data_IF_927780078240
#
_entry.id   IF_927780078240
#
_cell.length_a   1.000
_cell.length_b   1.000
_cell.length_c   1.000
_cell.angle_alpha   90.00
_cell.angle_beta   90.00
_cell.angle_gamma   90.00
#
_symmetry.space_group_name_H-M   'P 1'
#
loop_
_entity.id
_entity.type
_entity.pdbx_description
1 polymer ?
#
# COMPACT_ATOMS: atom_id res chain seq x y z
N UNK A 1 14.96 -26.19 1.83
CA UNK A 1 14.95 -25.25 2.89
C UNK A 1 16.30 -23.82 2.36
N UNK A 2 17.16 -24.92 1.62
CA UNK A 2 18.23 -23.92 0.86
C UNK A 2 18.33 -23.54 -0.36
N UNK A 3 17.67 -24.03 -1.11
CA UNK A 3 17.28 -23.42 -2.61
C UNK A 3 16.50 -22.32 -2.62
N UNK A 4 15.29 -22.14 -1.50
CA UNK A 4 14.17 -20.96 -1.64
C UNK A 4 15.35 -19.90 -0.95
N UNK A 5 15.83 -20.02 -0.24
CA UNK A 5 16.09 -18.64 0.79
C UNK A 5 17.60 -18.30 -0.27
N UNK A 6 18.22 -19.42 -1.05
CA UNK A 6 18.84 -18.84 -1.93
C UNK A 6 18.61 -17.99 -3.04
N UNK A 7 17.08 -18.51 -3.93
CA UNK A 7 16.54 -17.51 -4.68
C UNK A 7 15.79 -15.73 -4.31
N UNK A 8 15.64 -16.14 -2.94
CA UNK A 8 15.29 -14.89 -2.54
C UNK A 8 16.53 -13.74 -2.45
N UNK A 9 17.39 -14.14 -1.57
CA UNK A 9 18.58 -13.42 -1.52
C UNK A 9 19.35 -12.89 -3.35
N UNK A 10 18.94 -13.67 -4.02
CA UNK A 10 18.94 -13.44 -5.95
C UNK A 10 18.03 -12.34 -5.82
N UNK A 11 16.44 -12.73 -5.58
CA UNK A 11 15.59 -11.77 -6.19
C UNK A 11 15.85 -10.25 -5.22
N UNK A 12 16.41 -10.26 -4.25
CA UNK A 12 16.35 -8.99 -3.38
C UNK A 12 17.79 -8.10 -3.68
N UNK A 13 18.74 -8.94 -4.52
CA UNK A 13 20.41 -8.33 -5.09
C UNK A 13 19.52 -7.88 -6.68
N UNK A 14 18.91 -8.56 -7.20
CA UNK A 14 17.80 -8.28 -8.24
C UNK A 14 17.32 -6.79 -8.61
N UNK A 15 16.60 -7.18 -7.17
CA UNK A 15 15.12 -5.96 -6.88
C UNK A 15 16.06 -4.66 -7.11
N UNK A 16 17.39 -4.91 -5.79
CA UNK A 16 17.91 -2.99 -5.46
C UNK A 16 18.80 -2.89 -7.13
N UNK A 17 19.40 -4.02 -7.54
CA UNK A 17 20.11 -3.37 -8.86
C UNK A 17 19.16 -2.85 -9.85
N UNK A 18 17.84 -3.10 -9.81
CA UNK A 18 16.68 -2.78 -10.76
C UNK A 18 16.06 -0.98 -9.94
N UNK A 19 16.12 -1.00 -8.92
CA UNK A 19 15.95 0.33 -8.43
C UNK A 19 16.99 1.07 -8.36
N UNK A 20 17.89 1.13 -8.12
CA UNK A 20 19.57 1.44 -8.82
C UNK A 20 19.52 1.79 -10.06
N UNK A 21 19.39 1.34 -10.98
CA UNK A 21 19.25 0.98 -12.46
C UNK A 21 18.20 2.26 -12.67
N UNK A 22 17.06 2.06 -12.41
CA UNK A 22 15.76 2.92 -12.75
C UNK A 22 16.58 4.59 -12.21
N UNK A 23 16.67 4.51 -10.70
CA UNK A 23 17.11 5.72 -10.32
C UNK A 23 18.26 6.52 -10.93
N UNK A 24 18.94 5.86 -11.89
CA UNK A 24 20.11 6.36 -12.28
C UNK A 24 19.67 6.78 -13.95
N UNK A 25 18.70 6.39 -14.68
CA UNK A 25 17.83 6.67 -15.66
C UNK A 25 16.97 7.98 -15.67
N UNK A 26 16.43 8.39 -14.30
CA UNK A 26 16.04 9.32 -13.51
C UNK A 26 14.32 8.83 -14.05
N UNK A 27 14.17 7.54 -13.71
CA UNK A 27 13.19 6.87 -14.14
C UNK A 27 11.77 7.51 -12.66
N UNK A 28 10.72 7.96 -13.49
CA UNK A 28 10.14 8.14 -12.39
C UNK A 28 8.06 7.50 -13.21
N UNK A 29 7.20 7.23 -12.34
CA UNK A 29 6.07 6.98 -12.37
C UNK A 29 4.99 6.91 -11.70
N UNK A 30 3.62 7.88 -12.08
CA UNK A 30 2.37 8.05 -10.76
C UNK A 30 1.98 6.95 -11.63
N UNK A 31 1.32 5.77 -10.07
CA UNK A 31 0.34 4.97 -10.48
C UNK A 31 -0.93 5.82 -10.38
N UNK A 32 -1.78 5.27 -11.52
CA UNK A 32 -3.39 5.99 -11.25
C UNK A 32 -4.26 4.77 -10.95
N UNK A 33 -6.01 5.17 -10.76
CA UNK A 33 -6.73 3.98 -10.85
C UNK A 33 -6.36 2.85 -11.45
N UNK A 34 -7.03 1.73 -11.19
CA UNK A 34 -6.87 0.28 -11.42
C UNK A 34 -7.53 0.54 -13.33
N UNK A 35 -8.85 1.18 -13.29
CA UNK A 35 -9.41 1.25 -14.29
C UNK A 35 -8.64 1.98 -15.50
N UNK A 36 -8.34 3.44 -15.13
CA UNK A 36 -7.58 4.44 -16.11
C UNK A 36 -6.39 3.44 -16.60
N UNK A 37 -5.55 2.81 -15.55
CA UNK A 37 -4.24 1.95 -16.13
C UNK A 37 -4.78 1.09 -16.89
N UNK A 38 -5.67 0.01 -16.97
CA UNK A 38 -6.31 -0.64 -17.80
C UNK A 38 -6.60 -0.52 -19.32
N UNK A 39 -7.20 0.95 -19.07
CA UNK A 39 -8.00 1.77 -20.67
C UNK A 39 -6.73 1.78 -21.43
N UNK A 40 -5.34 2.71 -20.30
CA UNK A 40 -3.94 2.70 -21.12
C UNK A 40 -3.45 1.54 -21.87
N UNK A 41 -3.26 0.40 -20.72
CA UNK A 41 -2.45 -0.99 -21.27
C UNK A 41 -2.90 -1.28 -22.45
N UNK A 42 -4.69 -1.25 -22.94
CA UNK A 42 -5.18 -1.67 -23.99
C UNK A 42 -4.74 -0.98 -25.09
N UNK A 43 -4.77 0.24 -24.81
CA UNK A 43 -4.43 1.37 -25.81
C UNK A 43 -2.89 0.73 -26.56
N UNK A 44 -2.49 1.23 -25.24
CA UNK A 44 -0.56 0.75 -25.53
C UNK A 44 -0.09 -0.21 -26.41
N UNK A 45 -0.87 -1.54 -25.62
CA UNK A 45 -0.76 -3.19 -26.00
C UNK A 45 -1.10 -3.00 -27.93
N UNK A 46 -2.12 -2.04 -28.30
CA UNK A 46 -2.41 -2.17 -29.55
C UNK A 46 -1.42 -0.68 -30.39
N UNK A 47 -0.98 -0.42 -30.33
CA UNK A 47 0.47 0.61 -30.70
C UNK A 47 1.50 -0.46 -31.16
N UNK A 48 1.64 -0.04 -32.78
CA UNK A 48 2.71 -0.75 -34.07
C UNK A 48 3.84 -1.01 -32.28
N UNK A 49 5.08 -1.69 -33.26
CA UNK A 49 6.28 -2.01 -32.57
C UNK A 49 7.05 -1.28 -32.25
N UNK A 50 6.72 0.12 -31.59
CA UNK A 50 8.03 1.00 -30.86
C UNK A 50 8.62 0.00 -30.05
N UNK A 51 9.75 0.54 -30.01
CA UNK A 51 10.74 0.01 -29.15
C UNK A 51 10.11 0.86 -27.28
N UNK A 52 9.73 -0.27 -26.36
CA UNK A 52 9.81 -0.27 -25.46
C UNK A 52 10.18 0.65 -24.17
N UNK A 53 9.62 1.79 -23.64
CA UNK A 53 10.24 2.59 -22.83
C UNK A 53 10.47 1.36 -21.86
N UNK A 54 11.16 2.29 -20.53
CA UNK A 54 11.45 1.28 -19.05
C UNK A 54 9.84 1.75 -18.25
N UNK A 55 9.38 2.97 -18.43
CA UNK A 55 7.99 3.54 -18.21
C UNK A 55 7.29 2.14 -18.39
N UNK A 56 6.90 2.30 -20.21
CA UNK A 56 6.29 1.27 -20.46
C UNK A 56 6.35 -0.43 -19.89
N UNK A 57 7.84 -0.88 -19.75
CA UNK A 57 7.97 -2.17 -18.68
C UNK A 57 7.64 -2.15 -17.65
N UNK A 58 8.35 -1.35 -16.61
CA UNK A 58 8.28 -1.03 -15.41
C UNK A 58 6.91 -0.41 -14.27
N UNK A 59 6.53 0.70 -15.43
CA UNK A 59 5.43 1.23 -15.18
C UNK A 59 3.68 0.94 -15.70
N UNK A 60 3.73 0.98 -16.75
CA UNK A 60 2.68 0.55 -17.50
C UNK A 60 2.38 -1.45 -17.50
N UNK A 61 3.62 -2.18 -17.13
CA UNK A 61 3.56 -3.26 -17.03
C UNK A 61 3.18 -4.00 -18.73
N UNK A 62 3.51 -3.22 -19.65
CA UNK A 62 3.89 -4.31 -20.91
C UNK A 62 4.32 -5.00 -21.25
N UNK A 63 4.07 -6.20 -22.16
CA UNK A 63 5.23 -7.15 -22.96
C UNK A 63 6.33 -6.11 -23.32
N UNK A 64 7.12 -7.01 -23.46
CA UNK A 64 8.59 -6.42 -24.10
C UNK A 64 9.27 -7.63 -25.12
N UNK A 65 10.61 -6.88 -25.46
CA UNK A 65 11.73 -7.88 -26.31
C UNK A 65 12.43 -7.50 -25.57
N UNK A 66 13.97 -8.57 -25.71
CA UNK A 66 15.16 -8.26 -24.51
C UNK A 66 15.55 -7.16 -25.42
N UNK A 67 15.87 -6.84 -26.37
CA UNK A 67 16.20 -5.32 -26.81
C UNK A 67 15.62 -4.17 -26.92
N UNK A 68 14.60 -4.20 -26.13
CA UNK A 68 14.14 -3.23 -24.92
C UNK A 68 14.55 -3.15 -23.81
N UNK A 69 15.51 -3.45 -22.98
CA UNK A 69 16.30 -3.45 -21.78
C UNK A 69 17.68 -3.32 -22.03
N UNK A 70 18.51 -2.64 -21.26
CA UNK A 70 20.05 -3.33 -20.81
C UNK A 70 20.04 -4.65 -20.75
N UNK A 71 21.30 -4.97 -21.69
CA UNK A 71 21.27 -6.78 -21.64
C UNK A 71 21.42 -7.12 -19.99
N UNK A 72 22.79 -6.19 -19.54
CA UNK A 72 22.75 -6.78 -18.25
C UNK A 72 21.71 -6.63 -17.41
N UNK A 73 21.05 -5.83 -17.20
CA UNK A 73 19.49 -5.78 -16.02
C UNK A 73 18.75 -6.94 -16.61
N UNK A 74 18.70 -7.14 -18.21
CA UNK A 74 17.71 -8.08 -18.88
C UNK A 74 18.05 -9.45 -18.14
N UNK A 75 19.51 -10.03 -18.18
CA UNK A 75 20.01 -11.23 -17.63
C UNK A 75 19.98 -11.31 -15.96
N UNK A 76 20.15 -10.01 -15.26
CA UNK A 76 19.92 -9.93 -14.08
C UNK A 76 18.51 -10.45 -13.84
N UNK A 77 17.43 -9.62 -14.15
CA UNK A 77 15.92 -10.19 -14.11
C UNK A 77 15.50 -11.43 -14.55
N UNK A 78 15.89 -12.15 -15.55
CA UNK A 78 15.44 -13.23 -15.61
C UNK A 78 16.33 -14.32 -14.65
N UNK A 79 17.09 -14.63 -14.94
CA UNK A 79 18.06 -15.34 -13.47
C UNK A 79 17.46 -15.08 -12.08
N UNK A 80 17.09 -14.09 -11.76
CA UNK A 80 15.78 -13.61 -10.66
C UNK A 80 14.59 -14.21 -10.89
N UNK A 81 14.39 -14.61 -11.75
CA UNK A 81 12.85 -14.73 -12.28
C UNK A 81 12.05 -13.80 -12.03
N UNK A 82 12.40 -12.88 -12.23
CA UNK A 82 11.23 -11.48 -11.88
C UNK A 82 10.78 -11.14 -13.48
N UNK A 83 11.14 -11.69 -14.39
CA UNK A 83 10.62 -11.76 -15.91
C UNK A 83 10.00 -13.02 -16.33
N UNK A 84 9.10 -12.59 -16.48
CA UNK A 84 8.49 -14.55 -17.54
C UNK A 84 8.37 -14.54 -19.06
N UNK A 85 8.56 -15.06 -19.60
CA UNK A 85 8.04 -15.21 -21.01
C UNK A 85 6.64 -15.94 -21.03
N UNK A 86 5.86 -14.52 -21.89
CA UNK A 86 4.59 -14.99 -22.45
C UNK A 86 4.14 -14.93 -23.91
N UNK A 87 3.78 -15.78 -25.29
CA UNK A 87 3.23 -15.18 -26.82
C UNK A 87 5.22 -15.25 -27.40
N UNK A 88 6.14 -15.00 -26.86
CA UNK A 88 7.52 -14.70 -27.60
C UNK A 88 7.74 -13.33 -26.86
N UNK A 89 7.05 -13.03 -25.93
CA UNK A 89 7.33 -11.70 -25.40
C UNK A 89 7.82 -12.13 -23.51
N UNK A 90 8.50 -10.59 -23.26
CA UNK A 90 8.64 -10.80 -21.62
C UNK A 90 7.58 -9.95 -20.49
N UNK A 91 7.36 -10.13 -19.90
CA UNK A 91 6.86 -9.49 -19.27
C UNK A 91 7.62 -8.96 -17.26
N UNK A 92 7.48 -8.07 -17.23
CA UNK A 92 7.81 -8.49 -15.77
C UNK A 92 6.75 -8.25 -14.40
N UNK A 93 7.63 -9.18 -13.84
CA UNK A 93 6.38 -9.54 -12.84
C UNK A 93 6.66 -8.48 -11.24
N UNK A 94 7.06 -7.06 -11.72
CA UNK A 94 7.22 -6.29 -10.78
C UNK A 94 6.66 -4.76 -11.60
N UNK A 95 6.54 -4.14 -10.85
CA UNK A 95 6.31 -2.71 -11.03
C UNK A 95 6.98 -1.78 -10.79
N UNK A 96 7.36 -0.77 -10.61
CA UNK A 96 8.14 0.49 -10.16
C UNK A 96 7.47 2.21 -9.65
N UNK A 97 7.13 2.37 -8.71
CA UNK A 97 6.39 3.66 -8.33
C UNK A 97 6.95 4.52 -8.09
N UNK A 98 7.30 6.10 -8.31
CA UNK A 98 6.71 7.09 -7.56
C UNK A 98 6.45 7.84 -6.11
N UNK A 99 6.95 7.73 -5.37
CA UNK A 99 6.63 8.68 -3.95
C UNK A 99 7.29 9.94 -4.01
N UNK A 100 6.94 11.14 -4.33
CA UNK A 100 7.83 11.99 -4.16
C UNK A 100 9.06 11.78 -5.17
N UNK A 101 10.29 12.01 -4.48
CA UNK A 101 11.58 11.47 -5.70
C UNK A 101 12.22 10.24 -5.27
N UNK A 102 11.38 9.35 -4.95
CA UNK A 102 11.73 8.05 -4.60
C UNK A 102 11.11 6.82 -5.15
N UNK A 103 11.75 6.21 -5.25
CA UNK A 103 11.31 4.46 -5.91
C UNK A 103 10.59 3.69 -5.11
N UNK A 104 9.63 2.96 -5.47
CA UNK A 104 9.05 1.75 -4.80
C UNK A 104 8.73 0.65 -5.54
N UNK A 105 9.03 -0.47 -5.35
CA UNK A 105 8.71 -1.86 -5.99
C UNK A 105 7.15 -2.11 -5.61
N UNK A 106 6.38 -2.49 -6.52
CA UNK A 106 5.69 -3.19 -5.83
C UNK A 106 4.73 -4.62 -6.94
N UNK A 107 3.89 -5.22 -6.87
CA UNK A 107 3.04 -6.21 -7.85
C UNK A 107 2.34 -5.73 -9.23
N UNK A 108 2.86 -6.49 -10.22
CA UNK A 108 2.96 -6.48 -11.56
C UNK A 108 1.09 -6.30 -11.91
N UNK A 109 1.08 -5.21 -12.71
CA UNK A 109 -0.23 -5.39 -13.54
C UNK A 109 -0.48 -6.72 -14.66
N UNK A 110 -2.09 -6.97 -14.54
CA UNK A 110 -3.05 -6.86 -13.77
C UNK A 110 -2.85 -7.73 -12.39
N UNK A 111 -3.84 -6.74 -11.65
CA UNK A 111 -3.23 -7.24 -10.35
C UNK A 111 -4.58 -8.06 -9.52
N UNK A 112 -4.23 -9.58 -9.54
CA UNK A 112 -5.11 -11.03 -9.90
C UNK A 112 -4.55 -11.63 -9.00
N UNK A 113 -3.27 -11.42 -8.12
CA UNK A 113 -2.92 -12.54 -7.53
C UNK A 113 -3.68 -12.06 -5.73
N UNK A 114 -4.31 -13.01 -5.04
CA UNK A 114 -4.60 -12.80 -3.69
C UNK A 114 -3.67 -12.37 -2.84
N UNK A 115 -2.10 -12.26 -2.75
CA UNK A 115 -0.86 -12.09 -2.09
C UNK A 115 -0.61 -10.72 -3.16
N UNK A 116 -1.09 -10.36 -4.20
CA UNK A 116 -0.43 -9.09 -4.94
C UNK A 116 -0.35 -8.07 -3.45
N UNK A 117 1.12 -6.86 -4.04
CA UNK A 117 1.28 -5.91 -3.08
C UNK A 117 0.76 -5.07 -4.34
N UNK A 118 -0.16 -4.42 -3.64
CA UNK A 118 -0.93 -2.86 -4.08
C UNK A 118 0.03 -1.39 -4.13
N UNK A 119 0.08 -0.57 -4.57
CA UNK A 119 0.18 0.76 -4.56
C UNK A 119 -0.82 1.30 -5.56
N UNK A 120 -1.17 2.35 -5.53
CA UNK A 120 -2.26 3.52 -5.98
C UNK A 120 -2.26 4.87 -5.44
N UNK A 121 -3.15 4.92 -5.83
CA UNK A 121 -3.89 6.51 -5.88
C UNK A 121 -4.13 6.83 -4.11
N UNK A 122 -4.40 5.91 -3.60
CA UNK A 122 -4.69 5.81 -1.93
C UNK A 122 -2.92 5.86 -1.30
N UNK A 123 -2.08 5.46 -2.06
CA UNK A 123 -0.82 5.42 -0.81
C UNK A 123 -0.19 6.99 -1.08
N UNK A 124 -0.39 7.84 -1.93
CA UNK A 124 -0.14 8.95 -1.90
C UNK A 124 -0.99 10.29 -1.52
N UNK A 125 -2.41 9.41 -1.44
CA UNK A 125 -3.47 10.31 -0.71
C UNK A 125 -3.36 10.26 0.68
N UNK A 126 -3.24 8.76 1.19
CA UNK A 126 -2.73 8.53 2.36
C UNK A 126 -1.51 9.18 2.96
N UNK A 127 -0.39 9.19 2.13
CA UNK A 127 1.04 9.79 2.56
C UNK A 127 0.64 11.51 2.73
N UNK A 128 -0.15 11.79 2.10
CA UNK A 128 0.10 13.78 1.66
C UNK A 128 -0.85 13.68 2.94
N UNK A 129 -2.33 13.41 3.68
CA UNK A 129 -2.39 13.68 4.75
C UNK A 129 -2.29 13.64 6.47
N UNK A 130 -1.33 12.00 6.26
CA UNK A 130 -0.53 11.53 7.01
C UNK A 130 0.85 12.59 7.41
N UNK A 131 1.50 13.04 6.23
CA UNK A 131 2.92 14.12 6.27
C UNK A 131 1.89 15.39 7.04
N UNK A 132 1.02 15.74 6.61
CA UNK A 132 0.16 17.36 6.90
C UNK A 132 -0.13 17.10 8.05
N UNK A 133 -0.60 15.86 8.75
CA UNK A 133 -1.14 16.02 10.36
C UNK A 133 0.07 16.06 11.44
N UNK A 134 1.37 14.92 10.84
CA UNK A 134 2.29 14.71 11.62
C UNK A 134 3.34 16.25 11.50
N UNK A 135 3.34 17.22 10.49
CA UNK A 135 3.72 18.58 10.34
C UNK A 135 3.00 19.66 11.44
N UNK A 136 2.29 19.15 12.07
CA UNK A 136 1.69 20.24 13.25
C UNK A 136 1.70 19.52 14.45
N UNK A 137 1.85 18.17 14.90
CA UNK A 137 1.98 17.78 15.78
C UNK A 137 3.21 18.30 16.53
N UNK A 138 3.37 18.86 17.72
CA UNK A 138 3.81 19.68 18.81
C UNK A 138 5.05 18.04 19.23
N UNK A 139 4.21 16.58 19.77
CA UNK A 139 5.67 16.30 20.23
C UNK A 139 6.12 14.83 19.33
N UNK A 140 7.27 14.59 19.63
CA UNK A 140 7.65 13.67 18.57
C UNK A 140 7.55 12.36 18.22
N UNK A 141 7.26 11.51 18.04
CA UNK A 141 6.76 9.89 17.52
C UNK A 141 8.17 9.61 17.75
N UNK A 142 8.25 8.31 18.56
CA UNK A 142 9.06 7.57 19.21
C UNK A 142 9.30 6.29 18.49
N UNK A 143 7.80 5.54 18.80
CA UNK A 143 7.55 4.24 18.07
C UNK A 143 6.46 4.42 17.59
N UNK A 144 6.00 3.91 16.46
CA UNK A 144 5.12 3.64 15.46
C UNK A 144 4.93 2.62 14.85
N UNK A 145 3.77 2.40 14.34
CA UNK A 145 3.58 1.20 13.74
C UNK A 145 2.81 1.48 12.26
N UNK A 146 2.63 1.17 11.01
CA UNK A 146 1.83 0.87 9.95
C UNK A 146 1.27 -0.17 10.32
N UNK A 147 0.21 -0.26 10.02
CA UNK A 147 -0.66 -1.93 9.77
C UNK A 147 -1.23 -1.58 8.34
N UNK A 148 -1.22 -3.14 7.76
CA UNK A 148 -1.72 -3.01 6.52
C UNK A 148 -0.39 -2.51 5.26
N UNK A 149 0.75 -2.54 5.89
CA UNK A 149 2.23 -1.54 5.31
C UNK A 149 2.14 -1.61 3.96
N UNK A 150 1.32 -3.28 3.06
CA UNK A 150 1.90 -3.53 1.72
C UNK A 150 3.51 -3.26 1.75
N UNK A 151 4.10 -2.64 0.65
CA UNK A 151 5.67 -2.25 0.41
C UNK A 151 6.12 -1.33 1.30
N UNK A 152 5.81 -0.92 3.13
CA UNK A 152 6.15 0.08 3.45
C UNK A 152 6.11 1.85 2.69
N UNK A 153 5.70 1.85 1.57
CA UNK A 153 5.80 3.16 1.10
C UNK A 153 5.51 4.46 1.86
N UNK A 154 4.54 4.62 2.30
CA UNK A 154 4.16 5.61 3.47
C UNK A 154 5.31 5.58 4.41
N UNK A 155 5.45 5.04 5.72
CA UNK A 155 6.56 4.52 6.53
C UNK A 155 7.56 4.61 6.41
N UNK A 156 8.04 4.92 5.28
CA UNK A 156 9.48 4.72 4.43
C UNK A 156 9.37 6.34 4.15
N UNK A 157 8.46 6.84 3.81
CA UNK A 157 8.44 8.32 3.27
C UNK A 157 8.68 9.91 4.59
N UNK A 158 7.21 8.68 5.55
CA UNK A 158 7.80 9.45 7.01
C UNK A 158 9.22 9.32 8.05
N UNK A 159 9.78 8.35 7.71
CA UNK A 159 10.77 8.00 8.06
C UNK A 159 11.91 8.80 8.06
N UNK A 160 11.85 9.45 6.82
CA UNK A 160 13.10 10.30 5.88
C UNK A 160 12.30 12.09 6.15
N UNK A 161 11.27 11.91 6.45
CA UNK A 161 10.96 13.53 6.88
C UNK A 161 11.17 13.67 8.13
N UNK A 162 10.73 12.78 9.49
CA UNK A 162 10.70 12.83 10.68
C UNK A 162 12.19 11.73 11.34
N UNK A 163 13.59 12.24 11.12
CA UNK A 163 14.65 10.81 11.70
C UNK A 163 14.87 11.15 13.18
N UNK A 164 13.99 11.94 13.99
CA UNK A 164 14.03 11.57 14.90
C UNK A 164 12.96 10.45 15.78
N UNK A 165 11.86 9.80 14.53
CA UNK A 165 11.61 8.40 14.94
C UNK A 165 12.55 7.23 15.22
N UNK A 166 11.96 6.63 16.24
CA UNK A 166 13.33 6.20 16.57
C UNK A 166 13.02 4.74 16.41
N UNK A 167 11.66 4.06 16.07
CA UNK A 167 11.01 2.98 15.34
C UNK A 167 9.96 2.84 14.95
N UNK A 168 9.55 2.34 13.93
CA UNK A 168 8.73 2.02 12.89
C UNK A 168 8.46 0.96 12.85
N UNK A 169 7.36 0.35 13.34
CA UNK A 169 6.77 -1.20 12.65
C UNK A 169 5.98 -1.23 11.45
N UNK A 170 6.13 -1.84 10.51
CA UNK A 170 5.33 -1.89 9.48
C UNK A 170 5.29 -3.61 9.58
N UNK A 171 3.26 -3.40 9.74
CA UNK A 171 2.93 -5.14 9.88
C UNK A 171 2.33 -5.18 8.51
N UNK A 172 2.20 -6.23 8.20
CA UNK A 172 1.23 -6.72 7.35
C UNK A 172 0.92 -8.53 7.38
N UNK A 173 0.04 -9.35 7.12
CA UNK A 173 -0.38 -10.65 6.72
C UNK A 173 0.18 -11.38 5.69
N UNK A 174 0.93 -10.42 4.49
CA UNK A 174 1.38 -10.72 3.45
C UNK A 174 2.48 -10.95 2.97
N UNK A 175 2.95 -12.21 3.33
CA UNK A 175 4.79 -12.62 3.49
C UNK A 175 5.33 -11.92 2.28
N UNK A 176 4.85 -11.36 0.84
CA UNK A 176 5.29 -10.71 0.05
C UNK A 176 5.31 -9.21 0.18
N UNK A 177 4.63 -8.67 0.99
CA UNK A 177 4.30 -7.12 1.09
C UNK A 177 5.84 -6.60 1.93
N UNK A 178 5.96 -7.74 3.41
CA UNK A 178 6.96 -7.40 3.82
C UNK A 178 8.07 -7.49 3.35
N UNK A 179 8.27 -8.92 2.09
CA UNK A 179 9.50 -8.65 1.09
C UNK A 179 10.18 -7.65 0.62
N UNK A 180 9.05 -7.05 -0.07
CA UNK A 180 9.26 -5.59 -1.14
C UNK A 180 9.56 -4.73 0.37
N UNK A 181 8.63 -4.36 1.38
CA UNK A 181 9.05 -3.23 2.64
C UNK A 181 10.61 -3.89 2.89
N UNK A 182 11.29 -4.85 3.15
CA UNK A 182 12.49 -5.10 3.17
C UNK A 182 13.82 -4.43 2.06
N UNK A 183 12.96 -4.63 0.62
CA UNK A 183 13.82 -4.14 -0.55
C UNK A 183 13.78 -2.46 -0.46
N UNK A 184 12.56 -2.33 -0.45
CA UNK A 184 12.36 -0.76 -0.26
C UNK A 184 13.11 0.26 0.73
N UNK A 185 13.04 -0.47 2.07
CA UNK A 185 13.62 0.26 2.91
C UNK A 185 15.16 0.01 2.78
N UNK A 186 15.63 -1.18 2.38
CA UNK A 186 17.54 -1.17 1.64
C UNK A 186 17.31 -0.53 0.84
N UNK A 187 16.91 -0.11 0.17
CA UNK A 187 17.43 0.72 -1.36
C UNK A 187 17.31 2.29 -0.72
N UNK A 188 16.23 2.36 0.41
CA UNK A 188 16.57 3.97 0.56
C UNK A 188 17.11 4.25 2.04
N UNK A 189 18.29 3.44 2.29
CA UNK A 189 18.94 3.15 3.76
C UNK A 189 18.65 3.37 4.86
N UNK A 190 16.77 3.38 4.78
CA UNK A 190 16.33 3.43 6.48
C UNK A 190 16.73 2.40 7.15
N UNK A 191 17.10 2.42 8.18
CA UNK A 191 17.42 1.03 9.32
C UNK A 191 16.01 0.92 10.37
N UNK A 192 15.70 1.99 11.06
CA UNK A 192 14.52 2.07 12.12
C UNK A 192 13.17 1.80 11.16
N UNK A 193 13.44 0.61 10.26
CA UNK A 193 11.71 0.28 9.68
C UNK A 193 11.91 -1.35 10.03
N UNK A 194 10.95 -1.69 11.28
CA UNK A 194 10.84 -2.91 11.13
C UNK A 194 9.69 -3.74 10.76
N UNK A 195 9.65 -4.56 9.11
CA UNK A 195 8.98 -5.26 8.78
C UNK A 195 8.24 -6.57 9.82
N UNK A 196 7.10 -6.92 10.02
CA UNK A 196 6.39 -7.87 10.76
C UNK A 196 5.48 -8.58 10.44
N UNK A 197 5.78 -9.61 9.96
CA UNK A 197 4.64 -10.61 9.89
C UNK A 197 3.35 -10.61 10.91
N UNK A 198 2.18 -10.16 10.76
CA UNK A 198 1.20 -10.29 11.85
C UNK A 198 -0.04 -9.83 11.67
N UNK A 199 -0.86 -10.78 11.78
CA UNK A 199 -2.43 -9.90 11.70
C UNK A 199 -2.69 -8.70 13.20
N UNK A 200 -2.70 -7.88 12.33
CA UNK A 200 -3.14 -6.51 12.81
C UNK A 200 -1.86 -6.43 14.30
N UNK A 201 -2.53 -6.65 14.93
CA UNK A 201 -1.36 -6.10 16.52
C UNK A 201 -0.58 -7.93 17.08
N UNK A 202 -1.02 -8.69 16.67
CA UNK A 202 -0.84 -9.83 17.36
C UNK A 202 0.77 -10.29 17.38
N UNK A 203 1.58 -10.25 16.65
CA UNK A 203 2.93 -10.35 16.38
C UNK A 203 3.36 -8.76 17.11
N UNK A 204 2.71 -7.95 17.53
CA UNK A 204 3.19 -6.91 18.27
C UNK A 204 3.28 -6.44 19.41
N UNK A 205 4.28 -6.26 20.36
CA UNK A 205 4.92 -6.14 21.32
C UNK A 205 4.57 -4.29 21.90
N UNK A 206 4.69 -4.00 22.99
CA UNK A 206 4.41 -2.08 23.31
C UNK A 206 3.49 -1.26 23.09
N UNK A 207 3.21 -0.57 23.29
CA UNK A 207 2.40 0.48 22.99
C UNK A 207 3.18 1.29 22.37
N UNK A 208 2.17 2.23 21.15
CA UNK A 208 2.56 3.57 20.05
C UNK A 208 2.13 4.39 20.20
N UNK A 209 2.97 5.79 20.18
CA UNK A 209 2.72 7.15 19.72
C UNK A 209 1.88 7.42 18.70
N UNK A 210 1.99 6.45 17.60
CA UNK A 210 1.11 6.59 16.77
C UNK A 210 0.95 5.35 15.86
N UNK A 211 -0.30 5.00 15.62
CA UNK A 211 -0.74 3.69 14.90
C UNK A 211 -1.07 4.38 13.82
N UNK A 212 -0.47 4.35 12.31
CA UNK A 212 -1.36 4.41 11.06
C UNK A 212 -2.09 3.73 10.42
N UNK A 213 -2.71 3.44 9.21
CA UNK A 213 -3.41 2.17 8.33
C UNK A 213 -4.40 2.96 6.98
N UNK A 214 -3.46 2.84 6.00
CA UNK A 214 -4.29 2.63 5.31
C UNK A 214 -5.09 0.63 5.04
N UNK A 215 -5.86 0.00 5.45
CA UNK A 215 -5.86 -1.00 4.99
C UNK A 215 -7.16 -1.26 3.81
N UNK A 216 -7.18 -2.27 3.68
CA UNK A 216 -8.05 -2.51 2.51
C UNK A 216 -9.16 -2.57 2.93
N UNK A 217 -9.78 -2.04 2.18
CA UNK A 217 -11.47 -1.25 2.89
C UNK A 217 -12.75 -1.63 1.37
N UNK A 218 -12.39 -2.57 0.45
CA UNK A 218 -13.13 -3.16 -0.14
C UNK A 218 -14.22 -4.36 0.13
N UNK A 219 -15.33 -4.21 -0.43
CA UNK A 219 -15.98 -5.96 -0.81
C UNK A 219 -15.39 -6.58 -1.81
N UNK A 220 -14.52 -7.54 -1.80
CA UNK A 220 -13.89 -7.98 -3.18
C UNK A 220 -14.23 -9.68 -2.99
N UNK A 221 -14.86 -9.92 -4.21
CA UNK A 221 -15.65 -11.11 -4.42
C UNK A 221 -13.66 -12.68 -4.20
N UNK A 222 -13.17 -11.75 -4.95
CA UNK A 222 -12.03 -12.79 -4.85
C UNK A 222 -11.00 -12.91 -3.54
N UNK A 223 -11.49 -12.03 -2.15
CA UNK A 223 -11.20 -11.91 -1.06
C UNK A 223 -9.72 -11.58 -1.02
N UNK A 224 -8.81 -10.69 -2.04
CA UNK A 224 -7.91 -10.53 -2.22
C UNK A 224 -7.36 -9.61 -1.24
N UNK A 225 -6.07 -9.74 -1.03
CA UNK A 225 -5.57 -9.78 1.19
C UNK A 225 -4.96 -7.91 0.91
N UNK A 226 -5.23 -7.57 -0.51
CA UNK A 226 -4.89 -5.35 -0.41
C UNK A 226 -6.15 -4.91 -0.65
N UNK A 227 -7.34 -5.86 -0.87
CA UNK A 227 -8.54 -4.92 -1.16
C UNK A 227 -9.90 -5.52 -0.86
N UNK A 228 -9.81 -6.63 0.17
CA UNK A 228 -10.92 -6.97 1.00
C UNK A 228 -11.11 -6.74 2.34
N UNK A 229 -11.90 -5.95 2.45
CA UNK A 229 -11.70 -5.23 3.80
C UNK A 229 -12.92 -5.56 4.98
N UNK A 230 -13.68 -6.63 4.65
CA UNK A 230 -15.10 -7.28 5.09
C UNK A 230 -16.12 -7.12 4.57
N UNK A 231 -17.17 -7.90 5.08
CA UNK A 231 -18.62 -7.75 4.55
C UNK A 231 -19.57 -7.49 5.19
N UNK A 232 -19.67 -7.00 6.49
CA UNK A 232 -20.57 -6.87 7.64
C UNK A 232 -20.43 -5.22 7.58
N UNK A 233 -19.62 -4.47 6.84
CA UNK A 233 -19.65 -2.91 7.36
C UNK A 233 -19.56 -2.59 6.06
N UNK A 234 -19.73 -2.79 4.72
CA UNK A 234 -19.50 -2.69 3.37
C UNK A 234 -18.23 -2.72 3.34
N UNK A 235 -17.15 -3.52 2.99
CA UNK A 235 -16.14 -3.53 2.87
C UNK A 235 -14.72 -2.80 4.08
N UNK A 236 -15.56 -2.67 5.15
CA UNK A 236 -14.78 -1.49 6.35
C UNK A 236 -15.00 -2.34 7.61
N UNK A 237 -15.07 -3.89 7.73
CA UNK A 237 -14.80 -4.21 9.34
C UNK A 237 -13.64 -4.63 9.68
N UNK A 238 -11.87 -4.26 8.71
CA UNK A 238 -11.00 -4.51 9.19
C UNK A 238 -10.54 -2.94 9.47
N UNK A 239 -11.30 -1.89 8.92
CA UNK A 239 -10.45 -0.81 9.63
C UNK A 239 -11.55 -0.74 11.14
N UNK A 240 -12.33 -0.84 11.44
CA UNK A 240 -13.39 -1.29 12.84
C UNK A 240 -12.73 -1.83 13.73
N UNK A 241 -11.92 -3.19 12.90
CA UNK A 241 -11.09 -3.68 14.08
C UNK A 241 -9.90 -3.30 14.15
N UNK A 242 -9.19 -2.74 13.58
CA UNK A 242 -8.50 -1.38 13.71
C UNK A 242 -8.48 -0.58 14.91
N UNK A 243 -9.55 0.31 14.68
CA UNK A 243 -9.87 1.09 15.78
C UNK A 243 -9.62 0.78 16.80
N UNK A 244 -10.59 -0.71 17.31
CA UNK A 244 -11.14 -1.40 18.68
C UNK A 244 -9.80 -2.40 19.51
N UNK A 245 -8.99 -2.26 18.02
CA UNK A 245 -7.71 -2.87 18.86
C UNK A 245 -6.85 -1.86 19.54
N UNK A 246 -6.58 -0.76 18.51
CA UNK A 246 -5.76 0.13 18.29
C UNK A 246 -5.89 0.67 19.65
N UNK A 247 -7.34 1.22 20.27
CA UNK A 247 -7.40 1.92 20.73
C UNK A 247 -6.55 1.33 22.44
N UNK A 248 -6.35 0.36 22.46
CA UNK A 248 -5.87 -0.67 23.65
C UNK A 248 -4.16 -0.67 23.32
N UNK A 249 -3.50 -0.05 22.14
CA UNK A 249 -2.22 0.16 21.75
C UNK A 249 -1.55 1.25 21.71
N UNK A 250 -2.63 2.23 22.22
CA UNK A 250 -1.54 3.64 22.09
C UNK A 250 -1.48 3.77 23.51
N UNK A 251 0.17 4.59 22.91
CA UNK A 251 0.26 5.65 24.53
C UNK A 251 -0.02 6.55 24.78
N UNK A 252 -0.49 7.05 26.51
CA UNK A 252 -1.39 8.54 26.69
C UNK A 252 -1.39 9.30 25.84
N UNK A 253 -0.50 9.80 25.16
CA UNK A 253 -0.48 10.55 24.22
C UNK A 253 -0.73 10.23 22.77
N UNK A 254 -0.63 8.80 22.30
CA UNK A 254 -0.50 7.93 21.30
C UNK A 254 -1.96 8.52 20.40
N UNK A 255 -1.63 8.49 19.03
CA UNK A 255 -2.80 8.56 17.99
C UNK A 255 -3.12 7.43 17.52
N UNK A 256 -3.96 7.09 16.98
CA UNK A 256 -4.22 6.04 15.93
C UNK A 256 -5.18 7.23 15.07
N UNK A 257 -4.02 7.38 13.41
CA UNK A 257 -4.61 7.71 12.22
C UNK A 257 -4.81 6.49 11.03
N UNK A 258 -6.44 7.12 11.25
CA UNK A 258 -6.92 5.84 10.12
C UNK A 258 -6.96 6.47 8.70
N UNK A 259 -6.48 6.02 7.45
CA UNK A 259 -7.31 6.51 6.47
C UNK A 259 -8.26 5.40 5.92
N UNK A 260 -9.11 5.68 5.25
CA UNK A 260 -10.18 4.20 4.70
C UNK A 260 -11.41 4.59 4.04
N UNK A 261 -11.52 3.95 2.61
CA UNK A 261 -12.51 4.28 2.14
C UNK A 261 -14.01 3.41 2.47
N UNK A 262 -15.13 4.30 2.57
CA UNK A 262 -15.90 4.04 2.83
C UNK A 262 -17.29 4.41 2.24
N UNK A 263 -18.05 2.56 1.53
CA UNK A 263 -19.34 3.04 1.09
C UNK A 263 -20.20 3.46 1.64
N UNK A 264 -20.96 4.45 1.19
CA UNK A 264 -22.42 5.20 1.25
C UNK A 264 -23.81 4.81 1.01
N UNK A 265 -24.46 4.51 1.73
CA UNK A 265 -25.95 3.82 1.06
C UNK A 265 -26.69 4.93 1.53
N UNK A 266 -28.39 4.51 0.68
CA UNK A 266 -29.36 5.19 1.36
C UNK A 266 -29.89 5.20 2.76
N UNK A 267 -29.32 4.51 3.28
CA UNK A 267 -29.09 4.07 4.60
C UNK A 267 -28.32 5.15 5.66
N UNK A 268 -27.25 5.23 4.59
CA UNK A 268 -26.11 6.15 5.35
C UNK A 268 -24.94 5.62 5.58
N UNK A 269 -23.82 5.58 6.42
CA UNK A 269 -22.86 5.34 6.80
C UNK A 269 -22.45 4.15 7.69
N UNK A 270 -22.68 3.20 7.36
CA UNK A 270 -22.83 1.76 8.36
C UNK A 270 -21.56 1.93 9.47
N UNK A 271 -20.25 2.37 8.54
CA UNK A 271 -18.68 2.58 9.93
C UNK A 271 -19.27 3.60 10.36
N UNK A 272 -18.85 4.74 10.40
CA UNK A 272 -19.51 5.59 11.34
C UNK A 272 -20.50 5.58 12.53
N UNK A 273 -21.70 5.18 11.55
CA UNK A 273 -22.90 4.13 13.13
C UNK A 273 -22.33 3.48 13.93
N UNK A 274 -21.56 2.47 13.40
CA UNK A 274 -20.95 1.19 14.14
C UNK A 274 -19.69 1.94 15.02
N UNK A 275 -18.74 3.03 14.33
CA UNK A 275 -17.78 3.66 15.52
C UNK A 275 -18.43 4.09 16.58
N UNK A 276 -19.14 5.42 15.82
CA UNK A 276 -20.46 6.21 16.94
C UNK A 276 -21.00 5.43 18.34
N UNK A 277 -21.25 4.43 18.04
CA UNK A 277 -22.22 3.35 19.34
C UNK A 277 -20.51 2.75 19.83
N UNK A 278 -19.81 2.42 19.45
CA UNK A 278 -18.42 1.61 19.89
C UNK A 278 -18.07 2.80 20.72
N UNK A 279 -17.52 3.86 20.35
CA UNK A 279 -16.92 5.44 21.16
C UNK A 279 -17.24 5.41 22.56
N UNK A 280 -19.01 5.05 22.34
CA UNK A 280 -19.60 4.92 23.85
C UNK A 280 -19.14 4.51 25.52
N UNK A 281 -18.12 3.43 25.01
CA UNK A 281 -17.64 2.70 25.82
C UNK A 281 -16.73 2.80 26.22
N UNK A 282 -15.86 4.09 25.51
CA UNK A 282 -14.22 5.15 25.83
C UNK A 282 -14.14 6.40 26.15
N UNK A 283 -14.78 6.81 27.21
CA UNK A 283 -15.39 7.95 27.64
C UNK A 283 -13.92 9.24 27.66
N UNK A 284 -12.71 8.28 27.98
CA UNK A 284 -11.53 8.66 28.09
C UNK A 284 -10.46 9.41 26.38
N UNK A 285 -11.59 8.95 25.71
CA UNK A 285 -11.03 9.04 23.87
C UNK A 285 -12.11 9.89 23.26
N UNK A 286 -11.08 10.30 22.17
CA UNK A 286 -12.01 11.34 21.51
C UNK A 286 -11.56 10.69 19.93
N UNK A 287 -12.55 10.99 18.99
CA UNK A 287 -12.30 10.45 18.01
C UNK A 287 -12.93 11.83 16.55
N UNK A 288 -12.33 12.06 15.99
CA UNK A 288 -12.85 12.98 14.64
C UNK A 288 -13.17 11.76 13.32
N UNK A 289 -13.98 13.13 12.57
CA UNK A 289 -13.98 11.74 11.62
C UNK A 289 -14.01 13.08 10.50
N UNK A 290 -13.23 12.91 9.51
CA UNK A 290 -12.99 13.99 8.41
C UNK A 290 -13.56 12.84 7.17
N UNK A 291 -14.74 13.91 6.13
CA UNK A 291 -14.28 13.08 4.42
C UNK A 291 -13.43 14.01 3.50
N UNK A 292 -12.65 13.26 3.00
CA UNK A 292 -11.81 13.93 2.30
C UNK A 292 -11.67 14.03 0.48
N UNK A 293 -12.21 12.45 -0.11
CA UNK A 293 -12.41 12.73 -1.04
C UNK A 293 -13.72 12.15 -1.32
N UNK A 294 -14.89 13.11 -1.51
CA UNK A 294 -16.59 12.38 -1.47
C UNK A 294 -16.86 10.96 -2.78
N UNK A 295 -16.11 10.88 -3.69
CA UNK A 295 -16.21 9.99 -4.58
C UNK A 295 -14.87 9.44 -5.18
N UNK A 296 -14.39 8.04 -4.81
CA UNK A 296 -13.49 7.45 -5.31
C UNK A 296 -13.91 6.10 -5.85
N UNK A 297 -13.55 5.45 -6.60
CA UNK A 297 -13.66 4.32 -7.29
C UNK A 297 -15.17 3.71 -7.80
N UNK A 298 -15.68 4.84 -8.44
CA UNK A 298 -17.32 4.57 -9.13
C UNK A 298 -17.07 3.25 -9.99
N UNK A 299 -15.90 2.93 -10.57
CA UNK A 299 -16.25 1.37 -11.41
C UNK A 299 -16.31 0.31 -10.11
N UNK A 300 -16.56 0.18 -8.76
CA UNK A 300 -16.71 -0.70 -8.08
C UNK A 300 -18.14 -0.70 -7.77
N UNK A 301 -19.17 0.78 -8.03
CA UNK A 301 -20.44 0.41 -8.34
C UNK A 301 -21.38 -0.62 -9.30
N UNK A 302 -20.40 -1.04 -10.21
CA UNK A 302 -20.98 -1.98 -11.38
C UNK A 302 -20.89 -3.39 -10.85
N UNK A 303 -20.50 -3.70 -9.67
CA UNK A 303 -20.08 -4.99 -8.49
C UNK A 303 -21.27 -5.09 -8.37
N UNK A 304 -21.81 -6.64 -8.32
CA UNK A 304 -23.31 -7.02 -7.40
C UNK A 304 -22.97 -6.44 -5.58
N UNK A 305 -21.69 -6.81 -5.36
CA UNK A 305 -21.76 -6.46 -4.36
C UNK A 305 -22.00 -4.76 -3.43
N UNK A 306 -21.63 -4.02 -4.52
CA UNK A 306 -22.36 -2.46 -4.35
C UNK A 306 -23.71 -1.94 -5.20
N UNK A 307 -24.40 -2.98 -5.22
CA UNK A 307 -25.71 -2.49 -5.50
C UNK A 307 -26.64 -1.86 -5.05
N UNK A 308 -26.43 -1.58 -3.29
CA UNK A 308 -27.08 -0.61 -2.58
C UNK A 308 -26.04 0.14 -2.38
N UNK A 309 -25.04 0.85 -3.38
CA UNK A 309 -24.07 1.69 -2.49
C UNK A 309 -24.07 2.84 -3.21
N UNK A 310 -24.32 3.90 -3.28
CA UNK A 310 -24.73 4.99 -3.74
C UNK A 310 -23.49 5.56 -3.99
N UNK A 311 -22.61 5.65 -3.55
CA UNK A 311 -20.71 6.11 -3.63
C UNK A 311 -19.99 5.71 -2.67
N UNK A 312 -18.72 6.06 -2.99
CA UNK A 312 -17.39 5.36 -2.07
C UNK A 312 -16.32 6.71 -1.68
N UNK A 313 -16.79 6.90 -0.69
CA UNK A 313 -15.53 8.24 -0.06
C UNK A 313 -14.32 7.41 0.59
N UNK A 314 -13.18 8.66 0.82
CA UNK A 314 -12.42 8.47 1.39
C UNK A 314 -12.47 8.94 2.87
N UNK A 315 -12.10 9.32 3.70
CA UNK A 315 -12.33 9.40 4.96
C UNK A 315 -10.94 9.36 6.09
N UNK A 316 -10.97 10.73 6.11
CA UNK A 316 -9.70 10.20 8.02
C UNK A 316 -10.51 9.75 9.38
N UNK A 317 -9.92 8.93 10.06
CA UNK A 317 -9.91 9.28 11.33
C UNK A 317 -9.12 9.14 12.26
N UNK A 318 -9.18 9.70 13.70
CA UNK A 318 -8.15 10.58 14.10
C UNK A 318 -8.84 9.84 15.58
N UNK A 319 -8.06 9.24 16.23
CA UNK A 319 -8.59 8.42 17.59
C UNK A 319 -7.49 8.91 18.77
N UNK A 320 -7.54 9.56 19.51
CA UNK A 320 -6.98 9.89 20.70
C UNK A 320 -7.30 9.83 22.00
N UNK A 321 -6.33 9.61 23.06
CA UNK A 321 -6.79 10.06 24.58
C UNK A 321 -7.17 11.62 24.93
N UNK A 322 -8.66 11.26 25.36
CA UNK A 322 -9.59 12.81 25.81
C UNK A 322 -8.93 14.07 26.10
#
# INVERSE_FOLDING_TARGET
MDQHVNMELVQQRALLYLLNFLKQKHYRFTVITPLSHERIFMRKQNLPNELRSLKDIFGWNLPFYPQDLDQHLFLILKNAHLIRIENQQWLSLVRVASLDDQLFIHSAFPTVETDAVFFGPDTYRFYYHLKQYLLTQPQTVKRSVELCCGASPVAIAVARLFPETTEIFTADINPKALFYSHINKKFLGIDNIFPTHSNLFSALEGDFDLIFANPPYLMDLHERQYRHGGNTLDGTDLSFNILTEGIKRLTPQGTLFLYTGIAISQDGNKFLQAVDHWMQHYPDFKYSYEEIDPDVFGEELEQPAYQHIERIAIVLVKLSAA
#
